data_IF_424265032684
#
_entry.id   IF_424265032684
#
_cell.length_a   1.000
_cell.length_b   1.000
_cell.length_c   1.000
_cell.angle_alpha   90.00
_cell.angle_beta   90.00
_cell.angle_gamma   90.00
#
_symmetry.space_group_name_H-M   'P 1'
#
loop_
_entity.id
_entity.type
_entity.pdbx_description
1 polymer ?
#
# COMPACT_ATOMS: atom_id res chain seq x y z
N UNK A 1 10.56 -3.87 -22.88
CA UNK A 1 9.88 -2.85 -22.14
C UNK A 1 10.12 -2.65 -20.54
N UNK A 2 10.78 -1.42 -20.57
CA UNK A 2 11.69 -0.94 -19.20
C UNK A 2 9.94 -1.03 -17.97
N UNK A 3 10.35 -2.29 -17.21
CA UNK A 3 9.19 -2.43 -16.26
C UNK A 3 9.39 -0.85 -15.24
N UNK A 4 7.90 -0.18 -15.29
CA UNK A 4 8.60 1.13 -14.45
C UNK A 4 8.43 0.49 -12.72
N UNK A 5 9.50 1.10 -12.15
CA UNK A 5 9.45 0.17 -11.22
C UNK A 5 8.17 0.73 -10.31
N UNK A 6 7.62 -0.09 -9.14
CA UNK A 6 6.75 -0.08 -8.73
C UNK A 6 6.44 1.28 -7.59
N UNK A 7 7.69 2.00 -7.35
CA UNK A 7 7.94 2.72 -6.41
C UNK A 7 6.83 3.92 -7.41
N UNK A 8 7.59 3.99 -8.84
CA UNK A 8 7.05 5.43 -9.65
C UNK A 8 5.13 5.05 -9.93
N UNK A 9 4.95 4.00 -10.21
CA UNK A 9 3.57 3.75 -10.03
C UNK A 9 2.79 3.72 -9.04
N UNK A 10 3.04 3.75 -7.65
CA UNK A 10 3.02 4.21 -6.26
C UNK A 10 3.03 5.73 -5.92
N UNK A 11 3.83 6.30 -6.63
CA UNK A 11 3.95 8.09 -6.63
C UNK A 11 2.60 8.78 -7.34
N UNK A 12 2.58 8.42 -8.56
CA UNK A 12 1.32 7.94 -9.31
C UNK A 12 -0.10 8.15 -8.83
N UNK A 13 -0.34 7.05 -8.21
CA UNK A 13 -1.09 6.65 -7.52
C UNK A 13 -1.38 7.02 -6.51
N UNK A 14 -0.40 7.72 -5.36
CA UNK A 14 -0.15 8.69 -4.54
C UNK A 14 -1.88 10.22 -4.01
N UNK A 15 -1.69 10.87 -5.05
CA UNK A 15 -2.50 11.70 -5.26
C UNK A 15 -4.16 11.32 -5.21
N UNK A 16 -4.01 10.01 -6.22
CA UNK A 16 -5.68 10.07 -5.96
C UNK A 16 -6.19 8.84 -4.99
N UNK A 17 -5.09 7.91 -4.43
CA UNK A 17 -5.27 7.72 -3.58
C UNK A 17 -5.57 8.00 -1.81
N UNK A 18 -4.72 9.30 -1.77
CA UNK A 18 -4.98 10.20 -0.83
C UNK A 18 -6.33 10.92 -0.60
N UNK A 19 -6.88 11.21 -1.62
CA UNK A 19 -7.87 11.63 -2.01
C UNK A 19 -9.33 10.64 -2.20
N UNK A 20 -8.98 9.67 -2.94
CA UNK A 20 -9.99 8.85 -2.90
C UNK A 20 -10.38 7.48 -2.00
N UNK A 21 -9.09 7.04 -1.38
CA UNK A 21 -8.99 6.27 -0.05
C UNK A 21 -10.15 6.16 0.97
N UNK A 22 -11.36 5.25 1.39
CA UNK A 22 -11.88 5.61 2.41
C UNK A 22 -10.93 5.20 3.71
N UNK A 23 -11.33 5.48 5.07
CA UNK A 23 -10.58 5.37 6.21
C UNK A 23 -10.41 3.83 6.29
N UNK A 24 -11.88 3.21 6.09
CA UNK A 24 -11.30 1.58 6.26
C UNK A 24 -11.04 0.97 5.35
N UNK A 25 -10.45 1.16 4.36
CA UNK A 25 -9.75 0.86 3.10
C UNK A 25 -7.91 1.39 3.66
N UNK A 26 -8.14 2.19 4.08
CA UNK A 26 -6.60 2.82 5.00
C UNK A 26 -6.43 1.53 5.40
N UNK A 27 -7.27 1.53 7.05
CA UNK A 27 -6.62 0.76 7.95
C UNK A 27 -6.82 -0.68 7.46
N UNK A 28 -7.71 -1.10 6.65
CA UNK A 28 -7.10 -2.67 5.98
C UNK A 28 -5.67 -2.53 5.28
N UNK A 29 -5.20 -1.66 4.90
CA UNK A 29 -3.90 -1.30 4.28
C UNK A 29 -2.78 -1.80 5.01
N UNK A 30 -3.05 -0.90 6.33
CA UNK A 30 -2.37 -0.87 7.41
C UNK A 30 -2.29 -2.06 7.93
N UNK A 31 -3.05 -2.76 8.28
CA UNK A 31 -3.03 -3.58 8.91
C UNK A 31 -2.40 -5.33 8.15
N UNK A 32 -2.60 -5.04 6.95
CA UNK A 32 -2.05 -6.02 5.80
C UNK A 32 -0.29 -5.58 5.74
N UNK A 33 0.06 -4.25 6.00
CA UNK A 33 1.14 -4.13 5.69
C UNK A 33 2.04 -4.06 7.82
N UNK A 34 1.27 -4.27 8.72
CA UNK A 34 1.36 -4.23 9.26
C UNK A 34 1.83 -6.24 9.81
N UNK A 35 0.86 -6.89 9.02
CA UNK A 35 0.61 -8.41 9.45
C UNK A 35 1.49 -9.10 8.65
N UNK A 36 2.42 -8.09 6.77
CA UNK A 36 3.35 -8.97 6.71
C UNK A 36 5.06 -8.08 7.05
N UNK A 37 4.96 -7.16 8.20
CA UNK A 37 6.08 -6.83 8.81
C UNK A 37 6.72 -5.61 8.32
N UNK A 38 5.84 -5.01 7.67
CA UNK A 38 6.46 -3.52 6.80
C UNK A 38 6.08 -2.16 7.21
N UNK A 39 5.24 -3.10 8.02
CA UNK A 39 5.85 -1.97 9.19
C UNK A 39 5.15 -2.48 10.44
N UNK A 40 6.01 -1.73 11.69
CA UNK A 40 5.84 -2.15 12.81
C UNK A 40 4.57 -1.71 13.84
N UNK A 41 4.73 -1.89 15.41
CA UNK A 41 3.36 -1.40 16.07
C UNK A 41 3.96 -0.14 16.61
N UNK A 42 5.30 0.69 16.54
CA UNK A 42 5.48 1.80 16.68
C UNK A 42 5.12 3.43 15.85
N UNK A 43 4.92 2.50 14.42
CA UNK A 43 4.52 3.35 13.29
C UNK A 43 3.25 2.84 13.44
N UNK A 44 2.87 1.85 13.58
CA UNK A 44 1.54 1.52 13.47
C UNK A 44 0.40 2.62 14.40
N UNK A 45 1.25 2.80 15.54
CA UNK A 45 0.71 3.80 16.47
C UNK A 45 0.76 5.62 16.08
N UNK A 46 1.99 5.76 15.10
CA UNK A 46 2.42 6.69 15.25
C UNK A 46 1.49 7.43 13.69
N UNK A 47 1.02 6.40 12.93
CA UNK A 47 -0.18 6.72 11.72
C UNK A 47 -1.66 6.89 12.65
N UNK A 48 -1.65 5.95 13.28
CA UNK A 48 -2.84 6.16 13.53
C UNK A 48 -3.56 7.06 14.20
N UNK A 49 -2.80 7.98 15.05
CA UNK A 49 -2.88 9.47 15.69
C UNK A 49 -2.97 10.46 14.14
N UNK A 50 -2.83 10.07 13.03
CA UNK A 50 -2.70 11.30 12.55
C UNK A 50 -3.98 11.08 11.17
N UNK A 51 -4.23 12.64 10.41
CA UNK A 51 -5.54 12.62 9.49
C UNK A 51 -5.60 11.45 8.49
N UNK A 52 -6.77 11.23 7.87
CA UNK A 52 -6.74 10.28 7.17
C UNK A 52 -6.02 10.12 5.66
N UNK A 53 -5.70 11.66 5.56
CA UNK A 53 -5.01 11.65 4.55
C UNK A 53 -3.45 11.24 4.69
N UNK A 54 -2.84 12.19 5.72
CA UNK A 54 -1.66 11.97 6.48
C UNK A 54 -1.29 10.65 6.56
N UNK A 55 -2.05 9.62 7.04
CA UNK A 55 -1.96 8.21 6.94
C UNK A 55 -1.67 7.59 5.84
N UNK A 56 -2.88 8.19 4.91
CA UNK A 56 -2.24 7.59 3.67
C UNK A 56 -0.70 8.11 2.74
N UNK A 57 -0.55 9.14 3.25
CA UNK A 57 0.67 9.77 2.54
C UNK A 57 2.11 8.67 3.06
N UNK A 58 2.13 8.33 4.63
CA UNK A 58 2.55 7.74 5.37
C UNK A 58 2.75 6.62 4.49
N UNK A 59 1.55 5.71 4.43
CA UNK A 59 1.33 4.62 4.14
C UNK A 59 2.57 4.06 2.73
N UNK A 60 2.06 5.16 1.67
CA UNK A 60 3.02 5.13 0.58
C UNK A 60 4.39 5.34 0.75
N UNK A 61 4.56 6.55 1.59
CA UNK A 61 6.03 6.95 1.72
C UNK A 61 7.01 5.83 2.94
N UNK A 62 6.20 5.24 3.50
CA UNK A 62 6.73 3.87 4.51
C UNK A 62 6.80 2.95 3.85
N UNK A 63 6.15 2.88 2.77
CA UNK A 63 5.90 1.39 1.79
C UNK A 63 7.04 1.39 0.56
N UNK A 64 7.24 3.01 0.47
CA UNK A 64 8.13 3.12 -0.95
C UNK A 64 9.35 3.11 -0.36
N UNK A 65 9.89 3.32 1.20
CA UNK A 65 11.13 3.53 2.03
C UNK A 65 11.55 2.05 2.36
N UNK A 66 10.54 1.01 2.22
CA UNK A 66 10.42 -0.76 2.63
C UNK A 66 11.18 -0.73 1.22
N UNK A 67 10.91 -0.21 0.12
CA UNK A 67 11.30 -1.38 -1.32
C UNK A 67 10.16 -1.58 -2.58
N UNK A 68 11.31 -1.95 -3.20
CA UNK A 68 10.21 -2.39 -4.48
C UNK A 68 9.15 -3.45 -4.23
N UNK A 69 9.77 -4.53 -3.07
CA UNK A 69 8.94 -5.24 -2.64
C UNK A 69 7.74 -4.87 -1.94
N UNK A 70 7.79 -4.36 -1.47
CA UNK A 70 6.79 -3.69 -0.45
C UNK A 70 5.84 -3.37 -1.69
N UNK A 71 6.18 -2.26 -1.97
CA UNK A 71 5.58 -1.19 -3.24
C UNK A 71 4.96 -2.05 -4.02
N UNK A 72 5.37 -3.46 -4.63
CA UNK A 72 4.67 -4.04 -5.35
C UNK A 72 3.88 -4.72 -4.54
N UNK A 73 3.67 -5.12 -3.43
CA UNK A 73 3.05 -5.63 -2.83
C UNK A 73 1.59 -4.57 -2.32
N UNK A 74 1.90 -3.47 -2.18
CA UNK A 74 0.96 -2.51 -1.82
C UNK A 74 0.10 -1.82 -3.01
N UNK A 75 0.74 -2.34 -4.36
CA UNK A 75 0.26 -2.26 -5.75
C UNK A 75 -1.20 -3.54 -5.64
N UNK A 76 -0.24 -4.90 -6.01
CA UNK A 76 -0.98 -6.10 -5.59
C UNK A 76 -2.45 -6.01 -4.79
N UNK A 77 -2.32 -5.18 -3.40
CA UNK A 77 -3.58 -5.14 -2.80
C UNK A 77 -4.33 -4.21 -2.90
N UNK A 78 -3.93 -2.98 -3.54
CA UNK A 78 -4.52 -1.81 -3.88
C UNK A 78 -5.74 -2.69 -5.61
N UNK A 79 -4.95 -3.50 -6.21
CA UNK A 79 -5.52 -4.07 -7.63
C UNK A 79 -6.79 -4.57 -7.36
N UNK A 80 -6.20 -5.79 -5.81
CA UNK A 80 -7.44 -6.50 -5.45
C UNK A 80 -8.37 -6.40 -4.27
N UNK A 81 -8.16 -5.21 -4.12
CA UNK A 81 -9.23 -4.38 -2.80
C UNK A 81 -10.06 -3.48 -3.98
N UNK A 82 -9.47 -2.98 -5.24
CA UNK A 82 -10.54 -2.18 -5.99
C UNK A 82 -10.92 -3.13 -7.13
N UNK A 83 -10.74 -3.99 -7.30
CA UNK A 83 -11.46 -5.10 -8.44
C UNK A 83 -11.37 -6.58 -7.27
N UNK A 84 -12.64 -6.89 -7.04
CA UNK A 84 -13.51 -8.07 -6.52
C UNK A 84 -12.05 -9.27 -6.65
N UNK A 85 -12.31 -10.49 -5.73
CA UNK A 85 -11.36 -11.07 -5.60
C UNK A 85 -11.24 -12.08 -6.34
N UNK A 86 -10.15 -11.85 -7.46
CA UNK A 86 -10.03 -12.46 -8.97
C UNK A 86 -8.25 -11.94 -9.34
N UNK A 87 -7.76 -11.79 -8.98
CA UNK A 87 -6.67 -12.71 -9.38
C UNK A 87 -5.42 -13.34 -8.56
N UNK A 88 -5.47 -13.88 -8.04
CA UNK A 88 -3.80 -14.69 -6.98
C UNK A 88 -3.10 -15.78 -7.64
N UNK A 89 -3.67 -16.05 -9.10
CA UNK A 89 -3.19 -17.57 -9.99
C UNK A 89 -2.82 -16.87 -11.52
N UNK A 90 -1.53 -16.14 -11.06
CA UNK A 90 -0.28 -15.54 -12.14
C UNK A 90 1.20 -14.91 -11.33
N UNK A 91 1.20 -14.81 -10.46
CA UNK A 91 2.42 -14.24 -9.39
C UNK A 91 3.24 -15.02 -8.82
N UNK A 92 3.10 -16.34 -8.36
CA UNK A 92 3.53 -17.17 -8.09
C UNK A 92 3.74 -18.32 -8.70
N UNK A 93 4.83 -18.86 -9.82
CA UNK A 93 5.37 -19.60 -10.24
C UNK A 93 6.81 -19.35 -10.31
N UNK A 94 7.60 -19.47 -9.49
CA UNK A 94 9.24 -19.59 -9.79
C UNK A 94 9.40 -21.03 -10.61
#
# INVERSE_FOLDING_TARGET
IEAIPAEKKLFKVRKGFVEGVSDANLNQLLDKLLHVGVINDEEMQSVNTKTRADKARDLIDTVRRKGNKASLLLMDTLHNTFKGPTLQNKYYCF
#
